data_IF_209799714237
#
_entry.id   IF_209799714237
#
_cell.length_a   1.000
_cell.length_b   1.000
_cell.length_c   1.000
_cell.angle_alpha   90.00
_cell.angle_beta   90.00
_cell.angle_gamma   90.00
#
_symmetry.space_group_name_H-M   'P 1'
#
loop_
_entity.id
_entity.type
_entity.pdbx_description
1 polymer ?
#
# COMPACT_ATOMS: atom_id res chain seq x y z
N UNK A 1 12.95 78.53 16.02
CA UNK A 1 13.62 77.32 16.06
C UNK A 1 13.25 76.34 15.17
N UNK A 2 14.15 75.91 14.80
CA UNK A 2 14.14 74.94 13.36
C UNK A 2 13.42 73.39 13.66
N UNK A 3 12.17 73.21 13.23
CA UNK A 3 12.14 71.21 13.57
C UNK A 3 12.41 70.61 11.34
N UNK A 4 13.22 70.06 11.40
CA UNK A 4 13.30 69.01 10.19
C UNK A 4 12.23 68.26 10.34
N UNK A 5 12.26 67.92 9.39
CA UNK A 5 11.38 66.20 9.49
C UNK A 5 11.89 65.63 8.18
N UNK A 6 12.90 64.76 9.15
CA UNK A 6 13.21 63.33 8.35
C UNK A 6 12.44 62.43 8.19
N UNK A 7 12.35 62.34 6.45
CA UNK A 7 11.46 61.26 6.08
C UNK A 7 12.73 59.86 6.33
N UNK A 8 12.54 58.39 6.91
CA UNK A 8 13.45 57.34 7.20
C UNK A 8 12.90 56.27 5.81
N UNK A 9 13.82 56.44 4.96
CA UNK A 9 13.39 55.31 3.52
C UNK A 9 13.72 54.21 4.45
N UNK A 10 12.89 53.37 4.69
CA UNK A 10 13.27 51.48 5.28
C UNK A 10 13.61 50.70 3.86
N UNK A 11 14.34 50.70 3.81
CA UNK A 11 14.45 49.21 2.97
C UNK A 11 14.67 48.01 3.55
N UNK A 12 13.83 47.23 3.05
CA UNK A 12 13.84 46.04 3.31
C UNK A 12 14.50 45.37 2.50
N UNK A 13 15.49 44.54 2.78
CA UNK A 13 16.19 43.46 2.10
C UNK A 13 16.19 42.33 2.05
N UNK A 14 15.03 42.11 1.12
CA UNK A 14 14.59 40.46 1.04
C UNK A 14 15.60 39.49 0.69
N UNK A 15 16.35 38.62 1.89
CA UNK A 15 17.09 37.82 1.23
C UNK A 15 16.43 36.50 0.74
N UNK A 16 16.47 36.23 -0.40
CA UNK A 16 16.10 34.80 -0.49
C UNK A 16 17.32 34.22 -0.46
N UNK A 17 16.72 32.93 0.30
CA UNK A 17 17.41 32.01 0.82
C UNK A 17 17.21 30.54 -0.38
N UNK A 18 17.88 30.83 -1.08
CA UNK A 18 18.01 29.95 -2.18
C UNK A 18 18.19 28.49 -1.88
N UNK A 19 17.35 27.75 -0.53
CA UNK A 19 17.97 26.55 -0.49
C UNK A 19 18.28 25.26 -1.30
N UNK A 20 19.64 24.93 -1.54
CA UNK A 20 19.98 24.17 -1.87
C UNK A 20 19.21 22.95 -1.76
N UNK A 21 18.17 22.66 -2.16
CA UNK A 21 18.12 21.21 -2.33
C UNK A 21 19.91 19.84 -2.43
N UNK A 22 20.07 20.01 -1.52
CA UNK A 22 20.49 18.77 -1.77
C UNK A 22 19.83 17.53 -2.24
N UNK A 23 20.27 16.98 -3.85
CA UNK A 23 20.18 15.99 -4.09
C UNK A 23 20.35 14.75 -3.60
N UNK A 24 20.13 14.73 -2.47
CA UNK A 24 20.50 13.30 -1.57
C UNK A 24 19.21 12.34 -2.31
N UNK A 25 19.90 11.09 -2.52
CA UNK A 25 19.24 10.15 -3.51
C UNK A 25 18.30 9.69 -1.92
N UNK A 26 16.97 9.02 -2.39
CA UNK A 26 16.04 8.90 -1.31
C UNK A 26 16.64 7.63 -0.56
N UNK A 27 16.33 7.09 0.30
CA UNK A 27 16.95 6.16 1.03
C UNK A 27 16.21 4.88 0.58
N UNK A 28 15.48 4.59 0.00
CA UNK A 28 14.41 4.00 -1.02
C UNK A 28 14.96 3.41 -2.32
N UNK A 29 16.04 4.37 -2.76
CA UNK A 29 16.42 4.14 -3.80
C UNK A 29 17.75 3.32 -3.78
N UNK A 30 18.58 2.84 -2.24
CA UNK A 30 19.69 2.23 -1.92
C UNK A 30 19.33 0.83 -2.34
N UNK A 31 18.48 0.37 -2.39
CA UNK A 31 17.70 -0.65 -3.03
C UNK A 31 17.54 -1.29 -4.42
N UNK A 32 18.29 -0.26 -5.37
CA UNK A 32 18.05 -0.70 -6.63
C UNK A 32 19.32 -0.28 -7.28
N UNK A 33 19.72 -0.44 -8.34
CA UNK A 33 21.05 -0.06 -9.23
C UNK A 33 20.26 1.27 -9.89
N UNK A 34 19.14 1.22 -10.30
CA UNK A 34 18.78 2.75 -10.90
C UNK A 34 17.12 3.10 -10.47
N UNK A 35 17.37 4.35 -10.65
CA UNK A 35 15.64 4.93 -10.15
C UNK A 35 14.66 4.56 -11.55
N UNK A 36 13.83 4.12 -11.60
CA UNK A 36 12.66 4.22 -12.53
C UNK A 36 11.80 5.35 -12.51
N UNK A 37 11.60 5.96 -13.84
CA UNK A 37 11.03 7.40 -14.70
C UNK A 37 9.32 6.69 -14.84
N UNK A 38 9.45 6.81 -16.16
CA UNK A 38 7.44 6.73 -16.43
C UNK A 38 7.43 4.71 -16.93
N UNK A 39 8.91 3.99 -16.61
CA UNK A 39 8.70 2.51 -17.28
C UNK A 39 9.44 1.75 -15.46
N UNK A 40 8.15 0.96 -15.21
CA UNK A 40 8.08 0.44 -13.77
C UNK A 40 9.66 -0.59 -14.32
N UNK A 41 10.64 -0.32 -13.03
CA UNK A 41 11.60 -1.21 -12.66
C UNK A 41 11.24 -2.34 -11.68
N UNK A 42 11.91 -3.36 -11.99
CA UNK A 42 12.11 -4.84 -10.27
C UNK A 42 12.72 -4.10 -9.57
N UNK A 43 12.04 -3.86 -8.48
CA UNK A 43 12.73 -3.08 -7.01
C UNK A 43 13.29 -4.27 -5.86
N UNK A 44 14.53 -4.50 -5.36
CA UNK A 44 15.30 -4.77 -4.57
C UNK A 44 15.56 -6.52 -5.01
N UNK A 45 15.81 -6.63 -6.63
CA UNK A 45 16.59 -8.10 -7.19
C UNK A 45 17.41 -7.97 -6.38
N UNK A 46 17.17 -9.85 -5.93
CA UNK A 46 17.84 -10.73 -5.36
C UNK A 46 17.94 -10.20 -3.44
N UNK A 47 17.23 -9.34 -3.13
CA UNK A 47 17.24 -9.12 -1.59
C UNK A 47 15.70 -9.24 -0.97
N UNK A 48 15.08 -8.09 -2.15
CA UNK A 48 13.26 -8.10 -1.82
C UNK A 48 12.85 -9.26 -3.04
N UNK A 49 12.95 -9.08 -4.17
CA UNK A 49 12.33 -9.26 -5.39
C UNK A 49 13.40 -10.50 -5.69
N UNK A 50 13.32 -11.88 -5.26
CA UNK A 50 13.41 -13.35 -5.72
C UNK A 50 12.86 -14.17 -6.70
N UNK A 51 13.90 -15.01 -7.05
CA UNK A 51 12.99 -15.95 -8.49
C UNK A 51 12.40 -16.98 -7.25
N UNK A 52 11.46 -17.49 -7.92
CA UNK A 52 10.44 -18.63 -8.06
C UNK A 52 9.55 -17.69 -6.41
N UNK A 53 9.55 -16.97 -6.00
CA UNK A 53 8.98 -16.45 -4.71
C UNK A 53 7.40 -15.86 -5.38
N UNK A 54 6.61 -14.96 -4.44
CA UNK A 54 5.82 -14.73 -5.04
C UNK A 54 5.87 -13.33 -3.51
N UNK A 55 5.73 -11.96 -4.11
CA UNK A 55 5.47 -10.78 -3.30
C UNK A 55 4.31 -10.36 -3.31
N UNK A 56 3.74 -10.11 -2.25
CA UNK A 56 2.33 -9.47 -2.35
C UNK A 56 2.30 -7.81 -2.14
N UNK A 57 3.20 -6.99 -1.02
CA UNK A 57 2.54 -5.74 -0.86
C UNK A 57 4.30 -5.43 -0.58
N UNK A 58 4.60 -3.87 0.06
CA UNK A 58 5.44 -3.53 0.73
C UNK A 58 4.96 -2.22 1.01
N UNK A 59 5.53 -1.95 2.34
CA UNK A 59 5.37 -0.92 3.14
C UNK A 59 6.54 0.04 3.93
N UNK A 60 6.37 1.37 3.97
CA UNK A 60 7.39 2.14 4.21
C UNK A 60 7.05 2.96 5.92
N UNK A 61 7.62 2.80 6.86
CA UNK A 61 7.31 3.53 7.52
C UNK A 61 7.57 5.27 7.26
N UNK A 62 7.26 6.10 8.12
CA UNK A 62 6.95 7.73 7.56
C UNK A 62 8.64 8.43 7.03
N UNK A 63 9.38 8.07 7.78
CA UNK A 63 10.74 8.33 7.81
C UNK A 63 11.66 7.50 6.76
N UNK A 64 10.88 7.01 6.31
CA UNK A 64 11.22 5.37 5.26
C UNK A 64 13.05 5.03 6.04
N UNK A 65 12.87 4.61 6.54
CA UNK A 65 14.29 4.20 7.31
C UNK A 65 13.96 2.33 8.09
N UNK A 66 12.65 2.37 8.08
CA UNK A 66 11.99 0.65 8.17
C UNK A 66 11.08 0.31 7.35
N UNK A 67 11.40 -0.50 6.73
CA UNK A 67 10.05 -1.16 5.31
C UNK A 67 9.49 -2.70 5.98
N UNK A 68 8.47 -3.13 5.47
CA UNK A 68 7.93 -4.44 5.72
C UNK A 68 7.52 -5.14 3.89
N UNK A 69 7.50 -6.09 3.82
CA UNK A 69 6.82 -6.74 3.46
C UNK A 69 6.21 -7.89 2.81
N UNK A 70 5.67 -8.43 2.12
CA UNK A 70 5.22 -9.38 2.48
C UNK A 70 5.70 -10.62 1.18
N UNK A 71 6.45 -11.74 1.86
CA UNK A 71 7.13 -12.89 0.65
C UNK A 71 6.52 -13.92 0.87
N UNK A 72 6.36 -15.10 -0.35
CA UNK A 72 6.65 -16.64 0.04
C UNK A 72 6.88 -17.33 -1.23
N UNK A 73 8.06 -17.93 -0.60
CA UNK A 73 8.47 -19.02 -1.74
C UNK A 73 7.27 -20.09 -2.08
N UNK A 74 7.31 -20.88 -3.06
CA UNK A 74 5.65 -21.92 -3.44
C UNK A 74 5.45 -22.79 -2.44
N UNK A 75 6.79 -23.27 -1.72
CA UNK A 75 6.36 -24.12 -0.65
C UNK A 75 6.21 -23.91 1.00
N UNK A 76 6.37 -22.26 1.10
CA UNK A 76 5.85 -21.73 2.13
C UNK A 76 4.84 -20.96 2.55
N UNK A 77 4.06 -20.88 3.40
CA UNK A 77 3.19 -19.74 3.77
C UNK A 77 3.38 -18.31 3.73
N UNK A 78 2.79 -17.82 3.46
CA UNK A 78 2.99 -15.87 3.38
C UNK A 78 3.52 -15.45 4.76
N UNK A 79 4.48 -14.87 4.66
CA UNK A 79 5.29 -14.17 5.74
C UNK A 79 5.86 -13.05 5.53
N UNK A 80 5.59 -11.88 6.28
CA UNK A 80 5.85 -10.82 6.30
C UNK A 80 7.42 -10.38 6.90
N UNK A 81 7.92 -9.81 5.91
CA UNK A 81 9.95 -9.81 6.31
C UNK A 81 10.08 -8.51 6.42
N UNK A 82 10.93 -7.55 7.14
CA UNK A 82 11.00 -6.61 7.71
C UNK A 82 12.39 -6.08 7.17
N UNK A 83 12.63 -5.11 6.90
CA UNK A 83 14.37 -4.72 7.12
C UNK A 83 14.61 -3.22 7.78
N UNK A 84 16.00 -2.70 7.77
CA UNK A 84 16.27 -1.29 8.49
C UNK A 84 17.19 -0.50 7.85
N UNK A 85 17.10 0.38 7.41
CA UNK A 85 18.18 1.12 7.49
C UNK A 85 19.07 1.62 8.51
N UNK A 86 20.30 0.96 8.21
CA UNK A 86 21.19 1.60 9.85
C UNK A 86 22.82 1.72 9.24
N UNK A 87 23.21 3.12 9.22
CA UNK A 87 24.39 3.99 8.78
C UNK A 87 24.90 4.07 7.33
N UNK A 88 22.94 4.72 6.49
CA UNK A 88 22.57 4.65 5.37
C UNK A 88 22.65 3.26 4.59
N UNK A 89 22.70 2.01 5.42
CA UNK A 89 22.33 0.57 4.18
C UNK A 89 21.50 -0.09 5.04
N UNK A 90 20.96 -0.61 3.83
CA UNK A 90 19.64 -1.56 4.88
C UNK A 90 19.94 -2.61 5.12
N UNK A 91 19.40 -3.08 5.86
CA UNK A 91 19.90 -4.80 6.86
C UNK A 91 19.31 -5.96 5.52
N UNK A 92 19.70 -7.03 5.73
CA UNK A 92 19.06 -8.17 5.34
C UNK A 92 17.63 -8.24 5.31
N UNK A 93 17.12 -9.02 4.78
CA UNK A 93 15.70 -9.40 5.30
C UNK A 93 16.07 -10.02 6.30
N UNK A 94 14.96 -9.68 7.39
CA UNK A 94 14.64 -11.11 8.46
C UNK A 94 12.92 -11.12 8.79
N UNK A 95 12.70 -12.19 9.10
CA UNK A 95 10.84 -12.17 9.84
C UNK A 95 11.00 -11.26 10.27
N UNK A 96 9.76 -10.75 10.27
CA UNK A 96 9.13 -9.84 11.57
C UNK A 96 8.93 -10.46 12.39
N UNK A 97 9.42 -9.55 13.73
CA UNK A 97 8.87 -10.66 15.03
C UNK A 97 7.61 -10.94 15.27
N UNK A 98 6.55 -10.29 14.87
CA UNK A 98 4.82 -10.60 14.59
C UNK A 98 4.26 -11.79 13.50
N UNK A 99 5.62 -12.29 12.89
CA UNK A 99 4.93 -13.10 11.86
C UNK A 99 6.21 -13.80 11.73
N UNK A 100 6.31 -14.88 13.37
CA UNK A 100 7.22 -16.10 12.97
C UNK A 100 6.79 -17.50 13.36
N UNK A 101 5.34 -17.13 12.86
CA UNK A 101 3.81 -18.63 12.47
C UNK A 101 4.39 -18.81 11.15
N UNK A 102 4.61 -20.08 11.07
CA UNK A 102 4.97 -20.74 9.83
C UNK A 102 3.80 -21.48 9.06
N UNK A 103 2.49 -21.05 9.96
CA UNK A 103 1.30 -22.51 9.99
C UNK A 103 -0.04 -21.55 9.28
N UNK A 104 0.33 -20.54 9.49
CA UNK A 104 -1.06 -19.46 9.10
C UNK A 104 -0.20 -18.73 8.23
N UNK A 105 -1.07 -17.75 7.30
CA UNK A 105 -0.70 -16.84 6.19
C UNK A 105 -1.12 -15.67 7.28
N UNK A 106 0.10 -14.46 6.61
CA UNK A 106 -0.02 -13.41 7.07
C UNK A 106 0.20 -12.61 5.35
N UNK A 107 -0.79 -11.67 5.61
CA UNK A 107 -1.31 -11.05 3.91
C UNK A 107 -1.29 -9.44 4.24
N UNK A 108 -0.58 -8.39 3.36
CA UNK A 108 -0.89 -7.38 2.71
C UNK A 108 -0.43 -6.51 3.78
N UNK A 109 0.31 -6.02 4.74
CA UNK A 109 0.68 -4.95 5.66
C UNK A 109 0.79 -3.85 5.01
N UNK A 110 0.15 -2.79 5.94
CA UNK A 110 0.11 -1.69 6.06
C UNK A 110 0.54 -0.72 6.91
N UNK A 111 1.53 0.39 7.24
CA UNK A 111 1.49 1.32 8.20
C UNK A 111 0.66 2.41 8.18
N UNK A 112 0.10 2.87 9.29
CA UNK A 112 -0.35 3.78 9.65
C UNK A 112 0.32 5.06 9.15
N UNK A 113 -0.49 6.30 8.52
CA UNK A 113 0.30 7.59 8.52
C UNK A 113 1.11 7.99 9.34
N UNK A 114 0.90 7.80 11.04
CA UNK A 114 1.69 8.15 12.01
C UNK A 114 2.89 7.06 12.09
N UNK A 115 2.96 6.24 11.77
CA UNK A 115 3.83 5.11 12.03
C UNK A 115 4.18 4.19 13.10
N UNK A 116 3.09 4.36 13.60
CA UNK A 116 2.83 3.99 15.54
C UNK A 116 2.08 2.41 15.57
N UNK A 117 1.66 1.99 13.97
CA UNK A 117 0.63 0.91 14.01
C UNK A 117 1.00 0.70 12.35
N UNK A 118 0.82 -1.20 12.78
CA UNK A 118 0.73 -1.60 11.16
C UNK A 118 -0.15 -2.41 11.48
N UNK A 119 -1.07 -2.27 10.37
CA UNK A 119 -2.15 -3.29 9.86
C UNK A 119 -1.91 -4.36 8.96
N UNK A 120 -2.22 -5.78 9.44
CA UNK A 120 -2.14 -7.18 8.39
C UNK A 120 -3.68 -8.29 8.30
N UNK A 121 -3.40 -8.96 7.15
CA UNK A 121 -4.57 -9.78 7.19
C UNK A 121 -3.51 -11.27 7.64
N UNK A 122 -4.89 -11.96 8.28
CA UNK A 122 -3.90 -13.13 8.92
C UNK A 122 -5.01 -14.20 8.94
N UNK A 123 -4.63 -15.48 8.29
CA UNK A 123 -5.43 -17.02 8.68
C UNK A 123 -5.31 -17.44 10.60
N UNK A 124 -4.36 -16.79 11.40
CA UNK A 124 -4.07 -17.22 12.75
C UNK A 124 -5.78 -17.80 13.54
N UNK A 125 -5.64 -18.58 14.11
CA UNK A 125 -6.61 -19.10 15.13
C UNK A 125 -6.73 -17.18 15.76
N UNK A 126 -8.04 -17.09 16.27
CA UNK A 126 -8.43 -15.96 16.88
C UNK A 126 -8.79 -16.83 18.33
N UNK A 127 -8.43 -15.54 19.57
CA UNK A 127 -8.56 -16.22 20.77
C UNK A 127 -7.63 -17.08 20.74
N UNK A 128 -7.93 -18.48 21.97
CA UNK A 128 -7.55 -19.51 22.37
C UNK A 128 -8.22 -20.50 21.55
N UNK A 129 -8.12 -20.40 20.49
CA UNK A 129 -9.29 -21.28 19.50
C UNK A 129 -8.29 -22.18 18.69
N UNK A 130 -8.45 -23.29 19.13
CA UNK A 130 -7.20 -24.34 18.07
C UNK A 130 -7.35 -24.31 16.79
N UNK A 131 -8.32 -24.00 16.13
CA UNK A 131 -8.25 -23.78 14.87
C UNK A 131 -8.53 -22.58 14.15
N UNK A 132 -8.19 -22.13 12.46
CA UNK A 132 -8.26 -20.75 11.86
C UNK A 132 -9.54 -20.93 11.71
N UNK A 133 -10.96 -19.92 11.78
CA UNK A 133 -11.92 -19.50 11.39
C UNK A 133 -11.68 -18.94 10.27
N UNK A 134 -11.05 -18.47 9.43
CA UNK A 134 -10.32 -17.48 8.32
C UNK A 134 -9.47 -16.61 8.18
N UNK A 135 -9.87 -15.46 7.46
CA UNK A 135 -9.03 -14.55 7.44
C UNK A 135 -9.36 -12.88 8.07
N UNK A 136 -8.89 -12.98 9.12
CA UNK A 136 -9.62 -11.94 9.68
C UNK A 136 -7.97 -10.32 9.67
N UNK A 137 -8.84 -8.93 9.99
CA UNK A 137 -7.17 -8.01 10.39
C UNK A 137 -7.20 -8.40 11.62
N UNK A 138 -5.77 -7.84 11.69
CA UNK A 138 -5.06 -8.04 12.46
C UNK A 138 -4.01 -6.04 12.81
N UNK A 139 -3.77 -6.15 13.87
CA UNK A 139 -2.38 -5.04 13.73
C UNK A 139 -1.31 -5.18 14.89
N UNK A 140 -0.56 -4.62 14.94
CA UNK A 140 0.98 -4.63 15.73
C UNK A 140 1.27 -2.75 16.16
N UNK A 141 1.27 -2.51 17.18
CA UNK A 141 1.68 -1.34 17.57
C UNK A 141 3.27 -1.05 18.20
N UNK A 142 3.39 0.20 17.79
CA UNK A 142 4.89 0.22 18.06
C UNK A 142 5.10 0.56 19.41
N UNK A 143 6.22 -0.04 20.26
CA UNK A 143 6.87 0.01 21.36
C UNK A 143 7.80 0.72 21.60
N UNK A 144 8.30 1.08 22.70
CA UNK A 144 9.72 1.68 22.77
C UNK A 144 11.12 0.69 22.12
N UNK A 145 10.49 -0.53 22.66
CA UNK A 145 11.39 -1.40 22.18
C UNK A 145 11.56 -2.36 20.53
N UNK A 146 10.73 -1.80 20.19
CA UNK A 146 10.27 -2.37 19.01
C UNK A 146 8.45 -2.90 18.68
N UNK A 147 8.29 -3.80 17.92
CA UNK A 147 6.80 -4.04 17.48
C UNK A 147 5.98 -4.71 18.53
N UNK A 148 5.20 -4.61 19.15
CA UNK A 148 4.67 -5.07 20.09
C UNK A 148 3.95 -6.93 19.40
N UNK A 149 3.34 -7.41 20.41
CA UNK A 149 2.47 -8.84 20.04
C UNK A 149 1.11 -8.69 18.72
N UNK A 150 0.91 -9.27 17.85
CA UNK A 150 -0.25 -9.15 16.78
C UNK A 150 -1.65 -9.14 17.91
N UNK A 151 -2.21 -8.28 17.49
CA UNK A 151 -4.24 -7.92 18.06
C UNK A 151 -4.70 -8.57 16.92
N UNK A 152 -5.68 -9.43 17.42
CA UNK A 152 -6.40 -9.07 16.42
C UNK A 152 -7.67 -8.15 16.56
N UNK A 153 -8.38 -7.67 15.45
CA UNK A 153 -9.13 -6.26 15.62
C UNK A 153 -10.91 -7.22 14.77
N UNK A 154 -11.08 -7.24 15.73
CA UNK A 154 -12.59 -8.26 16.14
C UNK A 154 -13.61 -7.12 16.07
N UNK A 155 -13.58 -5.50 17.04
CA UNK A 155 -14.55 -5.05 16.92
C UNK A 155 -15.02 -4.16 15.78
N UNK A 156 -16.04 -3.58 15.74
CA UNK A 156 -16.57 -2.28 14.75
C UNK A 156 -15.57 -1.68 14.38
N UNK A 157 -15.00 -1.54 12.90
CA UNK A 157 -16.10 -2.15 11.57
C UNK A 157 -15.68 -3.91 11.16
N UNK A 158 -15.04 -4.44 11.72
CA UNK A 158 -14.94 -6.21 11.74
C UNK A 158 -14.99 -7.10 12.13
N UNK A 159 -15.97 -7.08 12.99
CA UNK A 159 -17.35 -8.45 13.63
C UNK A 159 -17.81 -8.61 12.57
N UNK A 160 -17.45 -10.02 13.20
CA UNK A 160 -18.13 -11.30 12.22
C UNK A 160 -17.43 -11.24 10.67
N UNK A 161 -16.65 -10.25 10.04
CA UNK A 161 -16.38 -10.10 8.56
C UNK A 161 -15.15 -10.28 8.35
N UNK A 162 -15.04 -11.05 6.78
CA UNK A 162 -13.95 -11.06 6.07
C UNK A 162 -13.37 -9.99 5.97
N UNK A 163 -11.86 -9.44 6.24
CA UNK A 163 -11.02 -9.02 5.78
C UNK A 163 -9.59 -9.22 5.46
N UNK A 164 -9.41 -8.81 4.10
CA UNK A 164 -8.06 -9.00 3.37
C UNK A 164 -7.25 -8.05 3.69
N UNK A 165 -7.33 -6.91 3.35
CA UNK A 165 -6.49 -5.82 3.63
C UNK A 165 -7.02 -4.99 3.85
N UNK A 166 -6.38 -3.92 4.99
CA UNK A 166 -6.74 -2.36 5.63
C UNK A 166 -5.73 -1.37 5.27
N UNK A 167 -6.08 0.11 4.51
CA UNK A 167 -4.97 0.77 4.40
C UNK A 167 -6.05 2.01 5.08
N UNK A 168 -4.97 2.56 5.90
CA UNK A 168 -5.55 3.74 7.55
C UNK A 168 -5.40 4.70 6.72
N UNK A 169 -5.73 5.95 6.49
CA UNK A 169 -5.88 7.30 6.19
C UNK A 169 -5.42 7.91 7.58
N UNK A 170 -5.40 9.67 7.26
CA UNK A 170 -4.24 10.40 7.97
C UNK A 170 -5.01 10.87 9.35
N UNK A 171 -6.62 11.20 8.77
CA UNK A 171 -7.92 11.08 10.18
C UNK A 171 -7.89 9.82 10.71
N UNK A 172 -7.55 8.64 10.38
CA UNK A 172 -7.64 7.37 11.09
C UNK A 172 -8.77 6.37 10.36
N UNK A 173 -9.54 7.22 9.17
CA UNK A 173 -10.47 6.16 8.36
C UNK A 173 -9.88 5.00 8.32
N UNK A 174 -10.67 4.18 8.03
CA UNK A 174 -10.07 2.83 7.20
C UNK A 174 -10.86 2.60 5.83
N UNK A 175 -10.10 2.04 4.85
CA UNK A 175 -10.30 1.63 3.50
C UNK A 175 -9.85 0.03 3.33
N UNK A 176 -10.72 -0.57 3.08
CA UNK A 176 -10.50 -2.35 2.84
C UNK A 176 -10.69 -3.21 2.33
N UNK A 177 -10.54 -3.95 1.59
CA UNK A 177 -11.28 -5.08 1.23
C UNK A 177 -12.12 -5.80 1.99
N UNK A 178 -13.51 -6.25 1.32
CA UNK A 178 -14.14 -7.10 2.21
C UNK A 178 -15.29 -7.97 0.82
N UNK A 179 -16.04 -8.54 1.79
CA UNK A 179 -17.66 -8.89 1.02
C UNK A 179 -18.61 -9.19 2.00
N UNK A 180 -19.64 -9.28 1.56
CA UNK A 180 -20.96 -9.83 2.42
C UNK A 180 -20.66 -11.27 2.31
N UNK A 181 -21.94 -11.41 3.75
CA UNK A 181 -21.79 -13.15 3.97
C UNK A 181 -22.80 -13.59 3.01
N UNK A 182 -22.41 -15.02 1.90
CA UNK A 182 -22.58 -15.42 1.47
C UNK A 182 -22.28 -14.89 -0.17
N UNK A 183 -21.59 -14.04 -0.60
CA UNK A 183 -20.89 -13.58 -1.71
C UNK A 183 -19.92 -14.21 -1.71
N UNK A 184 -19.05 -14.83 -3.08
CA UNK A 184 -17.83 -15.47 -3.74
C UNK A 184 -17.23 -14.20 -3.54
N UNK A 185 -15.53 -14.98 -3.20
CA UNK A 185 -14.32 -14.38 -3.07
C UNK A 185 -14.59 -12.93 -4.22
N UNK A 186 -14.62 -13.39 -5.64
CA UNK A 186 -14.95 -13.02 -6.90
C UNK A 186 -15.89 -11.72 -6.78
N UNK A 187 -16.78 -11.62 -5.68
CA UNK A 187 -17.52 -10.76 -5.63
C UNK A 187 -17.06 -9.79 -4.30
N UNK A 188 -15.93 -9.83 -3.91
CA UNK A 188 -15.27 -8.68 -2.92
C UNK A 188 -15.43 -7.43 -3.43
N UNK A 189 -15.25 -6.50 -3.00
CA UNK A 189 -15.02 -5.05 -3.11
C UNK A 189 -14.40 -4.24 -1.75
N UNK A 190 -14.30 -2.73 -2.13
CA UNK A 190 -13.75 -1.79 -1.21
C UNK A 190 -14.78 -1.30 0.01
N UNK A 191 -14.45 -1.15 0.84
CA UNK A 191 -15.25 -0.85 1.97
C UNK A 191 -14.23 0.18 2.56
N UNK A 192 -15.05 1.44 3.32
CA UNK A 192 -14.74 2.13 3.72
C UNK A 192 -15.46 2.11 5.55
N UNK A 193 -14.83 2.69 6.84
CA UNK A 193 -15.09 3.18 8.07
C UNK A 193 -14.46 4.31 8.26
N UNK A 194 -15.54 5.01 9.07
CA UNK A 194 -14.96 6.54 9.70
C UNK A 194 -14.80 6.47 10.61
N UNK A 195 -13.45 6.90 11.17
CA UNK A 195 -12.65 7.13 12.43
C UNK A 195 -13.76 8.40 13.18
N UNK A 196 -14.54 8.10 14.51
CA UNK A 196 -14.84 9.04 15.45
C UNK A 196 -14.01 9.15 16.54
N UNK A 197 -13.04 8.79 16.55
CA UNK A 197 -11.88 9.34 17.70
C UNK A 197 -12.06 7.99 18.40
N UNK A 198 -12.85 7.92 19.55
CA UNK A 198 -13.52 6.43 20.45
C UNK A 198 -13.64 5.24 19.68
N UNK A 199 -14.36 5.46 18.15
CA UNK A 199 -15.04 3.91 17.58
C UNK A 199 -14.64 4.26 16.32
N UNK A 200 -15.17 3.40 15.49
CA UNK A 200 -15.48 3.03 14.04
C UNK A 200 -17.04 3.30 13.57
N UNK A 201 -17.30 3.91 12.05
CA UNK A 201 -18.38 3.92 12.50
C UNK A 201 -18.70 2.19 11.80
N UNK A 202 -19.80 1.56 11.17
CA UNK A 202 -20.06 0.30 10.71
C UNK A 202 -19.37 0.30 9.34
N UNK A 203 -18.51 -0.71 8.96
CA UNK A 203 -18.46 -1.26 7.34
C UNK A 203 -19.47 -0.55 6.42
N UNK A 204 -18.62 0.27 5.30
CA UNK A 204 -19.75 0.21 3.88
C UNK A 204 -19.01 0.15 2.81
N UNK A 205 -19.59 0.04 2.21
CA UNK A 205 -19.65 -0.62 0.80
C UNK A 205 -19.28 0.75 -0.17
N UNK A 206 -18.41 0.74 -0.38
CA UNK A 206 -17.94 2.23 -1.27
C UNK A 206 -18.63 1.78 -2.60
N UNK A 207 -19.32 3.42 -3.21
CA UNK A 207 -19.97 3.44 -4.52
C UNK A 207 -19.65 2.60 -5.68
N UNK A 208 -20.67 2.95 -6.76
CA UNK A 208 -20.47 2.27 -7.99
C UNK A 208 -19.05 2.82 -8.66
N UNK A 209 -18.28 4.36 -8.54
CA UNK A 209 -16.83 4.58 -8.80
C UNK A 209 -16.02 4.04 -8.71
N UNK A 210 -16.35 3.33 -7.89
CA UNK A 210 -14.60 2.18 -6.80
C UNK A 210 -15.04 0.59 -7.36
N UNK A 211 -16.41 0.58 -6.68
CA UNK A 211 -16.50 -1.37 -7.30
C UNK A 211 -17.21 -1.69 -8.05
N UNK A 212 -17.68 -0.43 -9.55
CA UNK A 212 -18.18 -1.31 -10.76
C UNK A 212 -17.14 -0.62 -11.74
N UNK A 213 -17.45 -1.12 -13.33
CA UNK A 213 -17.91 -2.30 -13.47
C UNK A 213 -16.40 -3.36 -12.90
N UNK A 214 -16.63 -4.83 -12.71
CA UNK A 214 -15.95 -5.78 -12.58
C UNK A 214 -15.63 -6.59 -11.22
N UNK A 215 -15.11 -7.02 -11.59
CA UNK A 215 -14.70 -8.31 -10.31
C UNK A 215 -13.48 -8.68 -10.00
N UNK A 216 -13.47 -9.29 -8.00
CA UNK A 216 -11.81 -9.27 -8.18
C UNK A 216 -11.57 -7.91 -7.48
N UNK A 217 -12.16 -6.95 -7.08
CA UNK A 217 -12.17 -5.54 -6.50
C UNK A 217 -11.28 -5.63 -5.49
N UNK A 218 -9.83 -5.00 -5.33
CA UNK A 218 -9.34 -5.45 -3.93
C UNK A 218 -8.10 -4.79 -4.05
N UNK A 219 -7.25 -4.94 -2.72
CA UNK A 219 -6.06 -4.26 -2.15
C UNK A 219 -5.94 -3.19 -2.08
N UNK A 220 -6.71 -2.28 -1.77
CA UNK A 220 -7.32 -0.67 -1.58
C UNK A 220 -5.58 -0.07 -1.04
N UNK A 221 -4.75 1.03 -1.93
CA UNK A 221 -4.07 2.32 -0.91
C UNK A 221 -5.11 3.03 -1.39
N UNK A 222 -5.53 3.84 -0.38
CA UNK A 222 -5.43 5.07 0.05
C UNK A 222 -4.45 6.35 0.41
N UNK A 223 -4.38 6.86 -0.47
CA UNK A 223 -3.93 7.87 0.40
C UNK A 223 -3.92 8.78 1.78
N UNK A 224 -2.40 9.16 2.28
CA UNK A 224 -3.20 9.71 3.90
C UNK A 224 -4.30 10.72 4.01
N UNK A 225 -4.04 11.32 2.71
CA UNK A 225 -4.90 13.04 2.38
C UNK A 225 -6.60 12.63 1.98
N UNK A 226 -6.55 11.08 1.46
CA UNK A 226 -7.81 10.52 0.75
C UNK A 226 -7.84 11.10 -0.56
N UNK A 227 -6.83 12.37 -0.84
CA UNK A 227 -6.80 12.60 -2.57
C UNK A 227 -7.34 11.89 -3.20
N UNK A 228 -6.65 10.56 -3.27
CA UNK A 228 -6.79 9.12 -4.37
C UNK A 228 -6.68 7.99 -3.90
N UNK A 229 -7.35 6.77 -4.42
CA UNK A 229 -6.98 5.45 -3.92
C UNK A 229 -6.97 4.57 -5.32
N UNK A 230 -6.03 3.52 -4.62
CA UNK A 230 -5.66 3.01 -5.87
C UNK A 230 -5.76 1.58 -5.30
N UNK A 231 -6.46 0.81 -6.26
CA UNK A 231 -6.90 -0.83 -6.56
C UNK A 231 -6.21 -1.85 -7.53
N UNK A 232 -6.74 -3.04 -7.16
CA UNK A 232 -6.67 -3.89 -8.75
C UNK A 232 -7.58 -4.47 -8.58
N UNK A 233 -8.36 -4.64 -10.21
CA UNK A 233 -9.64 -5.25 -10.10
C UNK A 233 -10.01 -6.27 -11.66
N UNK A 234 -10.46 -7.24 -11.59
CA UNK A 234 -10.96 -7.90 -12.85
C UNK A 234 -11.78 -7.03 -13.28
N UNK A 235 -11.64 -6.07 -14.49
CA UNK A 235 -12.03 -5.20 -15.39
C UNK A 235 -12.44 -6.07 -16.77
N UNK A 236 -13.65 -6.10 -17.33
CA UNK A 236 -14.18 -6.99 -18.24
C UNK A 236 -13.19 -6.74 -19.80
N UNK A 237 -12.26 -6.82 -20.06
CA UNK A 237 -11.00 -6.50 -20.84
C UNK A 237 -10.55 -7.72 -21.18
N UNK A 238 -10.06 -7.94 -22.06
CA UNK A 238 -9.15 -9.08 -22.56
C UNK A 238 -8.15 -10.30 -21.42
N UNK A 239 -7.93 -9.83 -20.47
CA UNK A 239 -7.13 -10.15 -19.33
C UNK A 239 -7.37 -10.34 -18.17
N UNK A 240 -7.23 -11.68 -17.75
CA UNK A 240 -8.30 -12.39 -16.54
C UNK A 240 -7.54 -12.35 -15.21
N UNK A 241 -6.27 -11.21 -15.46
CA UNK A 241 -5.11 -11.24 -14.28
C UNK A 241 -5.33 -10.42 -13.38
N UNK A 242 -6.19 -8.90 -13.26
CA UNK A 242 -6.06 -8.19 -12.33
C UNK A 242 -5.14 -7.10 -12.90
N UNK A 243 -6.24 -5.46 -12.32
CA UNK A 243 -5.65 -4.66 -13.45
C UNK A 243 -5.44 -3.57 -12.56
N UNK A 244 -4.28 -2.74 -12.00
CA UNK A 244 -4.63 -1.69 -11.64
C UNK A 244 -5.31 -0.57 -12.00
N UNK A 245 -6.15 -0.01 -10.93
CA UNK A 245 -6.61 1.14 -11.57
C UNK A 245 -6.79 2.44 -10.05
N UNK A 246 -6.72 4.00 -10.61
CA UNK A 246 -7.01 4.85 -9.67
C UNK A 246 -8.28 5.75 -9.93
N UNK A 247 -8.79 6.31 -8.47
CA UNK A 247 -9.93 6.87 -8.69
C UNK A 247 -9.35 8.65 -7.51
N UNK A 248 -9.73 9.54 -8.54
CA UNK A 248 -9.32 10.85 -7.29
C UNK A 248 -10.69 11.63 -6.54
N UNK A 249 -10.36 11.40 -5.20
CA UNK A 249 -11.19 12.13 -4.75
C UNK A 249 -11.26 13.85 -4.73
N UNK A 250 -12.63 14.23 -5.09
CA UNK A 250 -12.91 16.02 -4.82
C UNK A 250 -14.08 15.89 -3.81
N UNK A 251 -13.31 16.58 -2.69
CA UNK A 251 -14.92 17.50 -1.87
C UNK A 251 -15.63 16.28 -0.91
N UNK A 252 -14.75 14.37 -1.04
CA UNK A 252 -15.72 13.37 -0.54
C UNK A 252 -16.33 12.58 -1.81
N UNK A 253 -16.43 13.11 -3.31
CA UNK A 253 -16.85 12.58 -4.17
C UNK A 253 -15.53 11.74 -4.99
N UNK A 254 -15.68 10.29 -4.96
CA UNK A 254 -14.20 10.07 -5.87
C UNK A 254 -15.20 9.57 -7.40
N UNK A 255 -14.56 10.00 -8.02
CA UNK A 255 -13.98 10.31 -9.45
C UNK A 255 -14.14 8.43 -10.10
N UNK A 256 -14.68 8.51 -11.30
CA UNK A 256 -14.83 6.58 -11.82
C UNK A 256 -12.98 6.61 -12.06
N UNK A 257 -13.22 4.74 -11.75
CA UNK A 257 -11.67 4.93 -11.80
C UNK A 257 -10.72 4.82 -13.10
N UNK A 258 -9.74 5.36 -13.23
CA UNK A 258 -8.48 5.38 -14.19
C UNK A 258 -7.89 4.29 -14.14
N UNK A 259 -7.50 3.30 -15.44
CA UNK A 259 -6.42 2.27 -15.52
C UNK A 259 -4.98 3.04 -15.32
N UNK A 260 -4.37 2.66 -14.75
CA UNK A 260 -2.87 3.14 -14.71
C UNK A 260 -1.60 2.50 -16.15
N UNK A 261 -2.71 2.22 -17.35
CA UNK A 261 -2.16 2.12 -18.59
C UNK A 261 -1.28 1.28 -18.69
N UNK A 262 -0.60 0.89 -20.12
CA UNK A 262 -0.22 -0.29 -20.60
C UNK A 262 1.19 -0.37 -20.24
N UNK A 263 2.02 0.67 -19.41
CA UNK A 263 3.40 0.17 -18.79
C UNK A 263 3.34 -0.20 -17.04
N UNK A 264 2.16 0.08 -16.91
CA UNK A 264 2.06 -0.95 -15.45
C UNK A 264 1.06 -2.15 -15.22
N UNK A 265 -0.11 -1.86 -16.28
CA UNK A 265 -1.23 -3.06 -16.22
C UNK A 265 -0.48 -4.02 -17.92
N UNK A 266 -0.06 -4.84 -17.69
CA UNK A 266 0.34 -6.08 -18.58
C UNK A 266 -0.63 -7.45 -19.17
N UNK A 267 -0.15 -8.15 -19.80
CA UNK A 267 -1.14 -9.34 -19.75
C UNK A 267 -0.53 -10.31 -18.82
N UNK A 268 0.41 -9.78 -17.82
CA UNK A 268 0.56 -10.69 -16.43
C UNK A 268 -0.37 -9.78 -15.44
N UNK A 269 -0.70 -10.51 -14.32
CA UNK A 269 -1.84 -9.81 -13.14
C UNK A 269 -0.52 -8.81 -12.98
N UNK A 270 -1.17 -8.09 -12.12
CA UNK A 270 -0.50 -6.69 -11.16
C UNK A 270 -1.54 -6.88 -10.13
N UNK A 271 -0.96 -6.16 -8.82
CA UNK A 271 -1.92 -5.79 -7.77
C UNK A 271 -1.46 -5.63 -6.40
N UNK A 272 -1.87 -5.17 -5.17
CA UNK A 272 -1.70 -4.83 -4.07
C UNK A 272 -0.69 -3.52 -3.56
N UNK A 273 -0.77 -3.14 -5.17
CA UNK A 273 -0.33 -1.41 -5.13
C UNK A 273 -0.34 -0.69 -3.59
N UNK A 274 1.02 0.22 -3.55
CA UNK A 274 1.37 0.90 -2.43
C UNK A 274 1.63 2.14 -3.29
N UNK A 275 2.38 3.38 -2.61
CA UNK A 275 2.78 4.68 -2.76
C UNK A 275 3.72 4.53 -1.63
N UNK A 276 4.99 4.87 -1.50
CA UNK A 276 5.88 5.69 -1.11
C UNK A 276 5.39 7.00 0.29
N UNK A 277 5.60 7.01 1.40
CA UNK A 277 5.37 8.09 2.25
C UNK A 277 5.50 9.30 2.02
N UNK A 278 6.36 9.70 0.55
CA UNK A 278 7.00 10.92 0.44
C UNK A 278 6.58 11.33 -0.99
N UNK A 279 5.16 10.43 -1.44
CA UNK A 279 4.62 10.33 -2.36
C UNK A 279 5.21 10.21 -3.96
N UNK A 280 6.32 9.69 -4.27
CA UNK A 280 7.09 9.77 -5.04
C UNK A 280 7.08 8.13 -5.73
N UNK A 281 6.93 7.22 -4.92
CA UNK A 281 7.21 5.89 -5.42
C UNK A 281 6.13 5.18 -5.26
N UNK A 282 5.30 4.46 -6.00
CA UNK A 282 4.39 3.87 -6.90
C UNK A 282 5.18 2.37 -6.49
N UNK A 283 4.65 1.35 -5.68
CA UNK A 283 5.52 -0.35 -5.94
C UNK A 283 4.40 -1.27 -5.96
N UNK A 284 4.47 -2.32 -6.61
CA UNK A 284 3.18 -2.75 -6.55
C UNK A 284 3.73 -4.54 -6.92
N UNK A 285 3.02 -5.27 -6.93
CA UNK A 285 3.26 -7.00 -7.35
C UNK A 285 3.11 -6.72 -8.88
N UNK A 286 4.00 -7.64 -9.62
CA UNK A 286 3.53 -8.39 -10.72
C UNK A 286 3.73 -9.76 -10.86
N UNK A 287 3.34 -10.87 -11.52
CA UNK A 287 3.29 -11.99 -10.92
C UNK A 287 2.21 -12.92 -11.84
N UNK A 288 2.70 -14.26 -12.30
CA UNK A 288 2.25 -15.38 -13.42
C UNK A 288 2.06 -16.49 -12.67
N UNK A 289 0.90 -16.88 -12.87
CA UNK A 289 0.45 -18.82 -12.46
C UNK A 289 1.33 -19.96 -13.32
N UNK A 290 2.08 -20.25 -13.14
CA UNK A 290 3.03 -21.88 -13.91
C UNK A 290 2.52 -23.03 -13.44
N UNK A 291 2.88 -23.69 -14.01
CA UNK A 291 1.73 -25.05 -13.59
C UNK A 291 4.07 -25.70 -13.62
N UNK A 292 3.90 -27.08 -12.81
CA UNK A 292 4.94 -27.58 -12.61
C UNK A 292 4.52 -28.73 -13.42
N UNK A 293 5.81 -29.96 -13.65
CA UNK A 293 5.62 -31.21 -14.43
C UNK A 293 4.41 -32.14 -13.75
N UNK A 294 4.16 -32.06 -12.59
CA UNK A 294 3.36 -32.96 -11.97
C UNK A 294 1.82 -32.15 -12.54
N UNK A 295 1.62 -31.08 -13.12
CA UNK A 295 0.45 -30.07 -13.24
C UNK A 295 -0.62 -29.64 -12.40
N UNK A 296 0.89 -29.52 -11.05
CA UNK A 296 0.10 -28.88 -10.11
C UNK A 296 0.85 -26.80 -10.29
N UNK A 297 0.05 -25.91 -9.85
CA UNK A 297 -0.21 -24.91 -10.13
C UNK A 297 0.95 -24.00 -8.67
N UNK A 298 1.65 -23.06 -9.27
CA UNK A 298 2.11 -22.27 -8.37
C UNK A 298 1.89 -20.78 -8.82
N UNK A 299 2.33 -20.09 -8.28
CA UNK A 299 2.84 -17.99 -8.62
C UNK A 299 4.05 -17.93 -8.58
N UNK A 300 4.43 -17.26 -9.38
CA UNK A 300 5.57 -16.62 -9.05
C UNK A 300 5.60 -14.87 -9.69
N UNK A 301 6.54 -13.90 -8.75
CA UNK A 301 6.22 -12.73 -9.26
C UNK A 301 7.36 -11.93 -8.86
N UNK A 302 7.61 -10.67 -9.15
CA UNK A 302 8.25 -9.60 -8.92
C UNK A 302 7.19 -8.28 -8.15
N UNK A 303 8.44 -7.45 -7.17
CA UNK A 303 8.02 -6.15 -6.79
C UNK A 303 8.70 -5.41 -7.86
N UNK A 304 7.66 -4.79 -8.64
CA UNK A 304 7.90 -3.30 -8.87
C UNK A 304 7.73 -1.90 -8.58
N UNK A 305 8.45 -0.76 -9.22
CA UNK A 305 8.39 0.42 -8.98
C UNK A 305 8.73 1.24 -10.10
N UNK A 306 8.05 2.88 -10.07
CA UNK A 306 7.55 3.59 -11.36
C UNK A 306 7.64 4.69 -10.21
N UNK A 307 7.77 5.82 -10.84
CA UNK A 307 8.27 7.37 -10.73
C UNK A 307 6.40 7.50 -11.34
N UNK A 308 5.92 7.81 -9.41
CA UNK A 308 4.31 8.10 -9.18
C UNK A 308 4.07 9.25 -9.87
N UNK A 309 4.86 10.16 -9.51
CA UNK A 309 4.32 11.98 -9.48
C UNK A 309 3.99 12.35 -11.21
N UNK A 310 5.10 11.77 -11.99
CA UNK A 310 4.96 11.24 -13.53
C UNK A 310 3.57 10.53 -14.21
N UNK A 311 3.31 9.41 -13.27
CA UNK A 311 2.43 8.49 -13.86
C UNK A 311 1.03 8.98 -13.23
N UNK A 312 0.97 9.62 -12.70
CA UNK A 312 -0.22 10.31 -11.90
C UNK A 312 -0.70 11.36 -12.66
N UNK A 313 0.86 12.15 -12.74
CA UNK A 313 -0.02 14.03 -13.77
C UNK A 313 -0.13 13.25 -15.33
N UNK A 314 0.76 12.31 -15.90
CA UNK A 314 -0.04 11.57 -17.13
C UNK A 314 -1.04 10.94 -17.22
N UNK A 315 -1.87 10.25 -16.21
CA UNK A 315 -3.45 10.23 -15.71
C UNK A 315 -4.40 11.62 -15.98
N UNK A 316 -3.93 12.04 -14.85
CA UNK A 316 -4.34 13.41 -14.95
C UNK A 316 -4.93 14.28 -16.16
N UNK A 317 -3.85 14.60 -16.89
CA UNK A 317 -3.62 15.62 -18.46
C UNK A 317 -4.58 14.63 -19.29
N UNK A 318 -4.81 13.38 -19.40
CA UNK A 318 -5.31 12.20 -20.56
C UNK A 318 -6.38 12.10 -19.98
N UNK A 319 -7.30 12.64 -19.06
CA UNK A 319 -8.58 12.97 -18.43
C UNK A 319 -9.07 13.86 -17.77
N UNK A 320 -8.53 15.01 -18.02
CA UNK A 320 -8.75 16.38 -18.02
C UNK A 320 -9.81 16.94 -19.89
N UNK A 321 -9.02 16.05 -20.93
CA UNK A 321 -9.78 16.40 -21.92
C UNK A 321 -11.00 15.38 -22.28
N UNK A 322 -11.19 14.95 -21.51
CA UNK A 322 -12.77 13.88 -21.70
C UNK A 322 -13.63 14.07 -20.62
#
# INVERSE_FOLDING_TARGET
MKYLKALGISSLLSVFMIACQSNTKSNIALLSDQIPTDTPLLFGKEVISIDNHVIGSITFNPTMDELFFQRRASEESHNIYTMKLIDGKWSKPVLAPFSTNKKYLDFHIRFSPKGDRLYFGSTRPLNDTAKSSGLHQWYVEKKANGWGQPIPFLNTPFTDRFVMCTTPAANGNLYFTSKEKGQKLKDEGIYYAVNKGDHYTPAKKMGKAINYPGTWIAHPYVAPDESYIIYDAERTSEYENGDLYISFNQNGTWSKSYSLGPKINTKIGEGAATVSPDGKYLFFSRGSEKVRKDGSKYWTGGLYWVDFVQLKKEILEKHKNN
#
